data_IF_560036291511
#
_entry.id   IF_560036291511
#
_cell.length_a   1.000
_cell.length_b   1.000
_cell.length_c   1.000
_cell.angle_alpha   90.00
_cell.angle_beta   90.00
_cell.angle_gamma   90.00
#
_symmetry.space_group_name_H-M   'P 1'
#
loop_
_entity.id
_entity.type
_entity.pdbx_description
1 polymer ?
#
# COMPACT_ATOMS: atom_id res chain seq x y z
N UNK A 1 8.66 30.92 18.87
CA UNK A 1 7.42 30.49 19.51
C UNK A 1 6.83 29.00 18.63
N UNK A 2 6.59 27.96 18.40
CA UNK A 2 6.05 27.13 17.45
C UNK A 2 5.11 26.28 18.19
N UNK A 3 3.74 27.03 17.76
CA UNK A 3 2.62 26.53 17.85
C UNK A 3 2.44 25.20 17.06
N UNK A 4 2.33 24.66 17.99
CA UNK A 4 2.17 22.70 17.59
C UNK A 4 0.58 22.90 17.73
N UNK A 5 -0.64 22.83 16.92
CA UNK A 5 -1.70 22.67 16.26
C UNK A 5 -1.69 21.35 16.65
N UNK A 6 -2.88 20.99 18.21
CA UNK A 6 -2.93 19.65 18.34
C UNK A 6 -4.30 18.87 17.12
N UNK A 7 -3.52 18.23 17.10
CA UNK A 7 -4.99 17.17 15.98
C UNK A 7 -6.06 16.88 16.40
N UNK A 8 -7.68 17.76 15.96
CA UNK A 8 -8.95 17.71 16.47
C UNK A 8 -8.93 16.30 16.54
N UNK A 9 -9.54 15.33 17.60
CA UNK A 9 -9.72 13.91 17.52
C UNK A 9 -10.73 14.19 16.56
N UNK A 10 -10.72 13.64 15.54
CA UNK A 10 -12.17 13.31 14.72
C UNK A 10 -12.78 11.70 14.87
N UNK A 11 -14.39 11.85 15.78
CA UNK A 11 -14.63 10.22 15.90
C UNK A 11 -15.22 9.51 14.81
N UNK A 12 -14.62 8.31 15.20
CA UNK A 12 -14.66 7.63 13.70
C UNK A 12 -16.47 7.27 13.27
N UNK A 13 -15.97 7.33 11.98
CA UNK A 13 -17.39 7.13 11.11
C UNK A 13 -17.93 6.10 11.57
N UNK A 14 -19.33 5.85 12.50
CA UNK A 14 -20.09 4.94 12.48
C UNK A 14 -21.51 4.72 11.27
N UNK A 15 -20.72 3.56 11.16
CA UNK A 15 -22.45 3.02 9.53
C UNK A 15 -22.98 1.97 10.27
N UNK A 16 -24.31 1.82 10.45
CA UNK A 16 -25.37 0.85 10.69
C UNK A 16 -25.75 0.34 9.14
N UNK A 17 -25.82 -0.56 8.59
CA UNK A 17 -26.48 -1.55 8.16
C UNK A 17 -28.04 -2.42 8.94
N UNK A 18 -29.15 -1.29 8.60
CA UNK A 18 -30.02 -1.67 9.05
C UNK A 18 -31.05 -2.70 8.25
N UNK A 19 -31.14 -3.48 8.34
CA UNK A 19 -32.57 -4.00 7.99
C UNK A 19 -34.30 -3.42 8.23
N UNK A 20 -34.65 -2.35 7.56
CA UNK A 20 -36.07 -1.94 8.12
C UNK A 20 -36.81 -2.42 7.54
N UNK A 21 -37.04 -3.71 7.31
CA UNK A 21 -37.95 -4.52 6.85
C UNK A 21 -37.94 -5.70 5.91
N UNK A 22 -38.75 -6.58 5.70
CA UNK A 22 -38.48 -7.87 4.76
C UNK A 22 -37.94 -7.79 3.13
N UNK A 23 -38.02 -6.34 2.82
CA UNK A 23 -37.94 -6.01 1.44
C UNK A 23 -36.69 -4.32 1.66
N UNK A 24 -36.51 -4.03 3.06
CA UNK A 24 -35.54 -2.58 2.60
C UNK A 24 -34.48 -3.13 3.28
N UNK A 25 -33.01 -2.93 3.08
CA UNK A 25 -32.07 -2.58 3.64
C UNK A 25 -31.56 -1.22 3.61
N UNK A 26 -31.40 -0.11 4.71
CA UNK A 26 -31.41 0.76 4.80
C UNK A 26 -29.22 1.20 5.41
N UNK A 27 -28.48 1.34 4.75
CA UNK A 27 -27.47 1.88 5.15
C UNK A 27 -27.40 3.11 6.00
N UNK A 28 -27.55 3.33 7.04
CA UNK A 28 -27.49 4.66 7.98
C UNK A 28 -26.16 4.78 8.36
N UNK A 29 -25.44 6.15 7.40
CA UNK A 29 -23.93 6.72 7.94
C UNK A 29 -24.76 7.92 8.98
N UNK A 30 -23.94 7.74 10.37
CA UNK A 30 -24.09 8.80 11.02
C UNK A 30 -23.69 10.34 10.85
N UNK A 31 -24.21 11.24 9.82
CA UNK A 31 -23.79 12.31 9.43
C UNK A 31 -23.40 13.54 10.38
N UNK A 32 -22.37 13.36 11.28
CA UNK A 32 -22.02 14.05 12.05
C UNK A 32 -20.88 15.08 11.84
N UNK A 33 -20.45 15.25 10.62
CA UNK A 33 -19.48 15.82 9.48
C UNK A 33 -19.96 16.14 8.42
N UNK A 34 -19.58 17.51 7.89
CA UNK A 34 -19.88 17.86 6.76
C UNK A 34 -18.53 17.09 5.34
N UNK A 35 -19.17 15.17 5.47
CA UNK A 35 -18.26 14.63 4.57
C UNK A 35 -18.81 15.11 2.83
N UNK A 36 -17.68 15.80 2.12
CA UNK A 36 -17.61 15.82 0.68
C UNK A 36 -18.05 14.61 0.01
N UNK A 37 -20.13 15.09 -0.09
CA UNK A 37 -20.81 14.56 -1.45
C UNK A 37 -19.73 13.59 -2.64
N UNK A 38 -19.22 12.47 -2.63
CA UNK A 38 -18.87 11.77 -3.33
C UNK A 38 -19.61 11.65 -5.05
N UNK A 39 -19.49 12.20 -5.99
CA UNK A 39 -20.94 11.72 -6.68
C UNK A 39 -20.81 10.65 -6.94
N UNK A 40 -19.86 9.43 -7.02
CA UNK A 40 -19.79 8.49 -7.05
C UNK A 40 -20.65 7.36 -6.46
N UNK A 41 -20.53 7.94 -4.84
CA UNK A 41 -21.36 7.39 -3.78
C UNK A 41 -23.00 7.12 -4.25
N UNK A 42 -23.38 8.57 -4.35
CA UNK A 42 -25.00 8.94 -4.77
C UNK A 42 -25.61 7.64 -5.98
N UNK A 43 -24.23 8.08 -7.29
CA UNK A 43 -24.72 7.03 -8.07
C UNK A 43 -24.06 5.36 -7.28
N UNK A 44 -23.42 4.96 -6.96
CA UNK A 44 -23.76 3.69 -6.31
C UNK A 44 -24.50 3.44 -5.44
N UNK A 45 -25.24 3.72 -4.23
CA UNK A 45 -26.34 3.99 -3.39
C UNK A 45 -27.92 3.65 -4.47
N UNK A 46 -27.80 4.60 -5.46
CA UNK A 46 -29.06 4.54 -6.53
C UNK A 46 -29.09 3.14 -7.23
N UNK A 47 -28.31 2.63 -7.46
CA UNK A 47 -27.57 1.42 -8.54
C UNK A 47 -27.81 0.48 -7.36
N UNK A 48 -27.84 -0.06 -6.31
CA UNK A 48 -28.09 -0.93 -4.98
C UNK A 48 -29.67 -1.11 -5.55
N UNK A 49 -30.07 0.27 -4.86
CA UNK A 49 -31.76 0.22 -4.31
C UNK A 49 -32.70 0.39 -5.57
N UNK A 50 -31.91 0.38 -7.04
CA UNK A 50 -32.47 -0.03 -8.36
C UNK A 50 -32.52 -1.61 -8.35
N UNK A 51 -31.96 -2.32 -7.56
CA UNK A 51 -31.40 -3.93 -7.37
C UNK A 51 -32.64 -4.83 -7.37
N UNK A 52 -33.18 -5.67 -8.13
CA UNK A 52 -34.42 -6.25 -7.30
C UNK A 52 -34.46 -6.82 -6.38
N UNK A 53 -35.18 -7.29 -5.91
CA UNK A 53 -35.06 -7.31 -4.13
C UNK A 53 -34.92 -8.80 -4.25
N UNK A 54 -35.67 -9.80 -5.38
CA UNK A 54 -34.95 -11.19 -5.00
C UNK A 54 -33.20 -11.21 -5.17
N UNK A 55 -32.81 -10.52 -5.74
CA UNK A 55 -31.14 -10.44 -5.80
C UNK A 55 -30.83 -10.30 -4.26
N UNK A 56 -30.86 -9.04 -3.72
CA UNK A 56 -30.78 -8.04 -2.41
C UNK A 56 -30.52 -9.13 -1.44
N UNK A 57 -31.78 -10.29 -1.62
CA UNK A 57 -31.85 -11.40 -0.79
C UNK A 57 -31.50 -12.56 -0.52
N UNK A 58 -30.61 -12.66 -1.63
CA UNK A 58 -29.35 -14.13 -2.13
C UNK A 58 -28.46 -13.65 -0.92
N UNK A 59 -28.16 -14.72 -0.60
CA UNK A 59 -27.22 -14.72 0.51
C UNK A 59 -26.16 -14.64 0.09
N UNK A 60 -26.06 -15.29 -1.19
CA UNK A 60 -24.33 -14.77 -2.01
C UNK A 60 -24.04 -13.83 -2.33
N UNK A 61 -25.23 -12.83 -2.85
CA UNK A 61 -25.36 -11.49 -3.33
C UNK A 61 -25.22 -10.64 -1.80
N UNK A 62 -25.69 -10.52 -0.87
CA UNK A 62 -25.33 -10.56 0.82
C UNK A 62 -23.76 -10.20 0.87
N UNK A 63 -23.13 -11.56 1.12
CA UNK A 63 -22.13 -12.21 1.10
C UNK A 63 -20.83 -11.46 0.34
N UNK A 64 -21.21 -11.30 -0.96
CA UNK A 64 -20.66 -10.61 -1.94
C UNK A 64 -20.30 -8.67 -2.02
N UNK A 65 -21.62 -8.22 -1.35
CA UNK A 65 -21.85 -6.74 -1.02
C UNK A 65 -20.99 -6.30 0.18
N UNK A 66 -21.61 -7.46 1.36
CA UNK A 66 -20.29 -6.91 2.59
C UNK A 66 -18.78 -7.17 2.35
N UNK A 67 -18.54 -8.23 1.92
CA UNK A 67 -17.39 -8.23 1.42
C UNK A 67 -16.41 -6.77 0.72
N UNK A 68 -17.47 -6.49 -0.27
CA UNK A 68 -16.72 -5.44 -1.15
C UNK A 68 -17.25 -3.93 0.04
N UNK A 69 -17.64 -3.83 0.58
CA UNK A 69 -18.27 -2.71 1.79
C UNK A 69 -16.55 -2.92 2.89
N UNK A 70 -16.57 -4.19 3.24
CA UNK A 70 -15.71 -4.39 4.05
C UNK A 70 -14.35 -3.64 3.69
N UNK A 71 -13.95 -4.16 2.62
CA UNK A 71 -12.68 -4.09 1.57
C UNK A 71 -12.62 -2.41 1.29
N UNK A 72 -13.48 -2.04 0.86
CA UNK A 72 -13.53 -0.33 0.88
C UNK A 72 -13.29 0.25 2.01
N UNK A 73 -14.28 0.00 3.06
CA UNK A 73 -13.50 0.41 4.68
C UNK A 73 -12.17 0.41 4.97
N UNK A 74 -11.33 -0.69 4.80
CA UNK A 74 -10.26 -1.06 5.17
C UNK A 74 -9.40 -0.50 4.31
N UNK A 75 -9.49 -0.18 3.24
CA UNK A 75 -8.52 0.36 1.91
C UNK A 75 -8.52 1.46 2.30
N UNK A 76 -9.60 2.35 2.47
CA UNK A 76 -9.61 3.91 2.81
C UNK A 76 -9.35 4.42 4.40
N UNK A 77 -9.22 3.53 5.18
CA UNK A 77 -9.16 3.46 6.49
C UNK A 77 -7.14 3.53 6.73
N UNK A 78 -6.99 2.41 5.91
CA UNK A 78 -5.82 2.78 5.54
C UNK A 78 -4.87 3.56 4.98
N UNK A 79 -5.51 4.26 3.97
CA UNK A 79 -5.20 5.72 3.07
C UNK A 79 -4.65 6.39 4.10
N UNK A 80 -5.91 6.74 4.79
CA UNK A 80 -5.85 8.06 5.99
C UNK A 80 -5.23 7.52 7.00
N UNK A 81 -4.95 6.35 7.49
CA UNK A 81 -4.13 6.25 8.92
C UNK A 81 -2.40 6.30 8.25
N UNK A 82 -1.84 6.17 6.85
CA UNK A 82 -0.89 6.85 5.96
C UNK A 82 -0.75 7.85 5.61
N UNK A 83 -1.60 8.80 5.65
CA UNK A 83 -1.80 10.60 5.64
C UNK A 83 -1.72 10.62 7.11
N UNK A 84 -2.18 10.36 7.57
CA UNK A 84 -2.49 11.19 9.60
C UNK A 84 -1.22 10.47 9.97
N UNK A 85 -0.48 9.75 9.53
CA UNK A 85 0.26 8.80 10.17
C UNK A 85 0.07 8.37 11.39
N UNK A 86 -1.26 7.66 11.70
CA UNK A 86 -1.52 7.09 12.86
C UNK A 86 -1.90 5.82 12.81
N UNK A 87 -1.89 4.62 13.09
CA UNK A 87 -2.36 3.39 13.35
C UNK A 87 -3.32 3.21 14.33
N UNK A 88 -3.48 4.53 14.68
CA UNK A 88 -4.40 3.92 15.82
C UNK A 88 -6.11 3.78 14.84
N UNK A 89 -6.05 4.75 13.80
CA UNK A 89 -7.08 4.63 12.74
C UNK A 89 -7.99 3.44 12.31
N UNK A 90 -6.87 2.49 12.43
CA UNK A 90 -6.94 0.91 12.05
C UNK A 90 -7.70 -0.15 13.56
N UNK A 91 -8.22 0.49 14.56
CA UNK A 91 -8.47 0.11 15.25
C UNK A 91 -10.14 0.30 15.23
N UNK A 92 -10.58 0.88 14.61
CA UNK A 92 -11.95 1.25 14.22
C UNK A 92 -12.23 -0.03 13.18
N UNK A 93 -11.43 -0.77 12.68
CA UNK A 93 -11.99 -1.98 11.71
C UNK A 93 -11.89 -3.60 12.68
N UNK A 94 -12.95 -4.35 12.07
CA UNK A 94 -12.53 -5.57 12.48
C UNK A 94 -11.31 -6.60 12.95
N UNK A 95 -11.45 -6.95 13.61
CA UNK A 95 -10.02 -7.11 14.58
C UNK A 95 -8.65 -7.93 13.60
N UNK A 96 -9.55 -8.84 12.44
CA UNK A 96 -8.21 -9.43 11.44
C UNK A 96 -8.32 -8.28 10.38
N UNK A 97 -9.22 -7.24 10.01
CA UNK A 97 -8.87 -6.00 9.16
C UNK A 97 -7.69 -5.43 9.97
N UNK A 98 -8.17 -4.43 11.38
CA UNK A 98 -7.40 -4.17 12.14
C UNK A 98 -5.77 -4.53 12.18
N UNK A 99 -5.45 -5.65 12.33
CA UNK A 99 -4.32 -6.61 12.01
C UNK A 99 -3.43 -5.60 10.66
N UNK A 100 -4.54 -6.30 9.70
CA UNK A 100 -4.09 -6.53 7.96
C UNK A 100 -3.47 -4.86 8.06
N UNK A 101 -4.47 -4.03 8.56
CA UNK A 101 -4.14 -2.59 8.45
C UNK A 101 -2.89 -1.97 9.10
N UNK A 102 -3.06 -2.11 10.18
CA UNK A 102 -1.32 -1.95 11.07
C UNK A 102 -0.16 -2.77 10.78
N UNK A 103 -0.11 -3.59 10.26
CA UNK A 103 0.86 -4.66 9.74
C UNK A 103 1.46 -3.52 8.20
N UNK A 104 0.52 -3.38 7.52
CA UNK A 104 0.81 -2.60 6.29
C UNK A 104 1.32 -0.92 6.39
N UNK A 105 0.70 -0.39 7.37
CA UNK A 105 1.16 0.81 8.19
C UNK A 105 2.37 0.82 8.34
N UNK A 106 2.87 0.26 9.26
CA UNK A 106 4.31 0.21 9.41
C UNK A 106 5.23 -0.56 8.86
N UNK A 107 4.75 -1.41 7.85
CA UNK A 107 5.60 -1.28 6.79
C UNK A 107 6.14 -0.25 5.56
N UNK A 108 4.94 0.04 5.38
CA UNK A 108 5.07 1.22 4.39
C UNK A 108 5.84 2.60 5.67
N UNK A 109 5.62 2.70 6.34
CA UNK A 109 6.17 3.87 7.72
C UNK A 109 7.98 3.19 7.47
N UNK A 110 8.27 1.78 7.96
CA UNK A 110 9.64 1.90 8.12
C UNK A 110 10.08 2.16 6.47
N UNK A 111 9.78 1.21 5.28
CA UNK A 111 10.14 1.86 4.63
C UNK A 111 10.62 3.03 3.93
N UNK A 112 9.29 3.50 4.21
CA UNK A 112 9.93 5.31 3.80
C UNK A 112 10.45 6.13 4.98
N UNK A 113 10.83 5.67 5.95
CA UNK A 113 11.71 6.47 6.98
C UNK A 113 13.20 5.54 7.29
N UNK A 114 13.12 4.09 6.50
CA UNK A 114 14.46 3.40 6.80
C UNK A 114 14.43 3.19 7.97
N UNK A 115 13.47 2.75 8.93
CA UNK A 115 13.54 2.61 10.59
C UNK A 115 13.55 1.02 10.53
N UNK A 116 14.10 0.25 11.23
CA UNK A 116 13.83 -0.97 10.78
C UNK A 116 13.20 -1.97 12.29
N UNK A 117 13.10 -0.93 13.36
CA UNK A 117 11.85 -0.82 14.41
C UNK A 117 10.84 -1.10 14.21
N UNK A 118 10.62 -0.15 13.73
CA UNK A 118 9.24 -0.49 12.87
C UNK A 118 8.66 -2.25 11.72
N UNK A 119 9.51 -2.58 11.75
CA UNK A 119 8.79 -3.85 11.04
C UNK A 119 8.84 -4.51 12.26
N UNK A 120 9.63 -4.46 13.19
CA UNK A 120 9.50 -5.33 15.14
C UNK A 120 7.46 -5.42 15.35
N UNK A 121 6.90 -4.22 14.90
CA UNK A 121 5.98 -4.15 14.90
C UNK A 121 4.70 -5.01 14.68
N UNK A 122 5.16 -5.43 13.21
CA UNK A 122 4.23 -6.55 12.60
C UNK A 122 4.58 -7.86 12.47
N UNK A 123 3.39 -7.91 13.11
CA UNK A 123 2.90 -9.42 13.82
C UNK A 123 3.02 -10.78 12.78
N UNK A 124 2.52 -10.24 11.37
CA UNK A 124 2.69 -11.65 10.78
C UNK A 124 4.30 -11.81 10.06
N UNK A 125 5.05 -12.69 10.32
CA UNK A 125 6.32 -13.37 10.10
C UNK A 125 6.83 -12.65 9.07
N UNK A 126 5.84 -13.22 8.38
CA UNK A 126 6.18 -13.08 6.45
C UNK A 126 6.49 -11.67 6.25
N UNK A 127 5.45 -11.08 6.63
CA UNK A 127 5.31 -9.39 6.10
C UNK A 127 6.58 -8.86 6.93
N UNK A 128 6.65 -9.28 8.39
CA UNK A 128 7.75 -8.51 8.65
C UNK A 128 9.20 -8.94 8.28
N UNK A 129 9.50 -10.03 8.00
CA UNK A 129 10.93 -10.22 7.35
C UNK A 129 10.91 -9.85 5.70
N UNK A 130 9.85 -9.56 5.08
CA UNK A 130 9.44 -8.55 3.53
C UNK A 130 9.74 -7.61 4.02
N UNK A 131 9.25 -7.32 5.20
CA UNK A 131 9.94 -5.55 6.00
C UNK A 131 11.12 -5.06 5.84
N UNK A 132 11.71 -5.96 6.58
CA UNK A 132 13.20 -5.80 7.42
C UNK A 132 14.26 -5.79 5.54
N UNK A 133 13.62 -6.97 4.99
CA UNK A 133 14.64 -7.04 3.37
C UNK A 133 14.38 -5.84 2.87
N UNK A 134 13.01 -5.04 2.56
CA UNK A 134 12.81 -3.64 2.39
C UNK A 134 13.94 -2.75 2.34
N UNK A 135 13.47 -2.83 3.81
CA UNK A 135 14.59 -1.49 4.20
C UNK A 135 15.88 -2.03 4.36
N UNK A 136 16.32 -3.01 4.04
CA UNK A 136 18.40 -3.44 4.24
C UNK A 136 18.18 -2.92 2.41
N UNK A 137 17.18 -3.79 1.42
CA UNK A 137 17.72 -3.10 0.41
C UNK A 137 17.42 -1.45 -0.29
N UNK A 138 16.65 -0.93 0.12
CA UNK A 138 16.68 0.77 0.66
C UNK A 138 17.80 1.34 1.21
N UNK A 139 18.72 0.61 2.10
CA UNK A 139 19.67 1.13 2.65
C UNK A 139 20.87 0.83 1.59
N UNK A 140 20.70 -0.25 1.05
CA UNK A 140 21.63 -0.54 0.15
C UNK A 140 21.78 0.21 -1.02
N UNK A 141 20.51 0.69 -2.05
CA UNK A 141 20.50 1.32 -2.61
C UNK A 141 20.78 2.73 -2.36
N UNK A 142 20.69 3.27 -1.51
CA UNK A 142 20.66 4.80 -1.04
C UNK A 142 22.19 5.04 -0.77
N UNK A 143 22.88 4.00 0.02
CA UNK A 143 24.30 3.68 0.83
C UNK A 143 25.21 3.48 -0.59
N UNK A 144 24.68 3.11 -1.70
CA UNK A 144 25.69 2.02 -2.76
C UNK A 144 26.40 1.25 -1.97
N UNK A 145 26.15 0.40 -0.65
CA UNK A 145 26.82 -0.51 0.14
C UNK A 145 26.01 -1.66 -0.10
N UNK A 146 26.95 -2.67 -0.76
CA UNK A 146 26.35 -4.04 -0.90
C UNK A 146 26.11 -4.96 0.66
N UNK A 147 27.09 -4.60 1.59
CA UNK A 147 27.17 -5.17 3.14
C UNK A 147 25.35 -5.25 3.47
N UNK A 148 24.68 -4.26 3.41
CA UNK A 148 23.15 -4.05 3.19
C UNK A 148 22.49 -5.34 2.70
N UNK A 149 22.64 -5.80 1.71
CA UNK A 149 21.85 -6.82 0.90
C UNK A 149 22.68 -8.26 1.57
N UNK A 150 23.40 -8.29 2.26
CA UNK A 150 24.23 -9.24 3.51
C UNK A 150 23.14 -9.28 4.40
N UNK A 151 22.35 -8.43 5.05
CA UNK A 151 21.10 -8.62 6.09
C UNK A 151 20.03 -8.98 5.10
N UNK A 152 19.61 -9.64 3.75
CA UNK A 152 18.38 -9.71 3.81
C UNK A 152 18.40 -11.25 3.90
N UNK A 153 17.46 -11.17 4.26
CA UNK A 153 16.94 -13.08 4.75
C UNK A 153 16.01 -13.31 3.87
N UNK A 154 15.94 -14.65 3.64
CA UNK A 154 14.88 -15.48 2.82
C UNK A 154 13.82 -15.90 3.98
N UNK A 155 12.68 -16.06 3.97
CA UNK A 155 11.37 -16.09 4.82
C UNK A 155 11.57 -17.71 5.01
N UNK A 156 12.23 -18.44 3.95
CA UNK A 156 12.36 -20.13 4.17
C UNK A 156 13.55 -20.26 4.45
N UNK A 157 13.63 -21.71 5.18
CA UNK A 157 14.69 -22.30 5.37
C UNK A 157 15.22 -23.15 4.05
N UNK A 158 16.03 -22.17 3.35
CA UNK A 158 16.91 -21.92 2.12
C UNK A 158 18.02 -23.05 2.49
N UNK A 159 18.71 -24.07 1.53
CA UNK A 159 19.64 -24.72 1.63
C UNK A 159 20.94 -23.83 2.19
N UNK A 160 22.01 -24.49 3.14
CA UNK A 160 22.99 -23.58 3.62
C UNK A 160 23.73 -23.36 2.14
N UNK A 161 24.25 -22.35 1.35
CA UNK A 161 25.05 -22.11 0.70
C UNK A 161 24.26 -21.50 -0.95
N UNK A 162 22.86 -21.28 -1.24
CA UNK A 162 22.28 -21.11 -1.42
C UNK A 162 21.64 -19.50 -1.37
N UNK A 163 22.34 -18.83 -2.45
CA UNK A 163 22.14 -16.97 -2.39
C UNK A 163 20.40 -17.07 -2.48
N UNK A 164 19.59 -16.51 -1.76
CA UNK A 164 18.49 -16.19 -1.24
C UNK A 164 18.11 -15.40 -2.69
N UNK A 165 16.77 -15.82 -3.61
CA UNK A 165 16.16 -14.58 -4.56
C UNK A 165 16.36 -13.08 -4.36
N UNK A 166 15.77 -13.21 -2.94
CA UNK A 166 15.62 -11.71 -2.64
C UNK A 166 17.47 -10.64 -2.39
N UNK A 167 18.33 -11.48 -1.45
CA UNK A 167 19.45 -11.21 -2.15
C UNK A 167 20.15 -10.74 -3.06
N UNK A 168 20.12 -11.45 -4.00
CA UNK A 168 20.27 -11.71 -5.38
C UNK A 168 19.40 -10.46 -5.89
N UNK A 169 18.77 -10.37 -5.93
CA UNK A 169 17.29 -9.13 -6.33
C UNK A 169 17.80 -7.81 -5.92
N UNK A 170 18.42 -7.67 -4.71
CA UNK A 170 19.33 -6.61 -3.74
C UNK A 170 19.99 -5.93 -5.12
N UNK A 171 21.45 -7.24 -5.18
CA UNK A 171 22.98 -7.10 -5.56
C UNK A 171 22.70 -6.70 -7.18
N UNK A 172 21.49 -7.40 -8.20
CA UNK A 172 21.85 -6.85 -9.52
C UNK A 172 20.69 -5.65 -9.14
N UNK A 173 20.13 -4.95 -8.31
CA UNK A 173 19.53 -3.89 -7.92
C UNK A 173 21.02 -2.63 -8.24
N UNK A 174 21.78 -3.02 -6.85
CA UNK A 174 22.76 -1.92 -7.01
C UNK A 174 23.53 -2.29 -8.11
N UNK A 175 23.77 -3.09 -8.81
CA UNK A 175 24.98 -3.14 -9.99
C UNK A 175 24.49 -2.35 -11.43
N UNK A 176 23.26 -2.28 -11.67
CA UNK A 176 22.35 -0.84 -11.83
C UNK A 176 22.37 0.00 -12.13
N UNK A 177 22.35 0.36 -10.33
CA UNK A 177 22.86 2.16 -10.30
C UNK A 177 24.23 2.13 -10.55
N UNK A 178 24.96 1.58 -10.42
CA UNK A 178 26.85 1.52 -10.83
C UNK A 178 26.88 2.20 -12.47
N UNK A 179 26.30 0.82 -12.91
CA UNK A 179 26.43 0.96 -14.57
C UNK A 179 25.92 2.20 -15.13
N UNK A 180 25.15 2.93 -14.26
CA UNK A 180 24.13 4.43 -15.18
C UNK A 180 24.94 4.94 -14.20
N UNK A 181 25.85 5.24 -13.79
CA UNK A 181 27.25 6.03 -13.27
C UNK A 181 27.93 6.22 -13.97
N UNK A 182 28.31 5.23 -14.74
CA UNK A 182 29.64 5.07 -15.42
C UNK A 182 29.03 5.40 -17.07
N UNK A 183 27.94 6.01 -17.42
CA UNK A 183 28.06 6.79 -18.68
C UNK A 183 28.95 7.62 -19.25
N UNK A 184 29.61 8.18 -18.76
CA UNK A 184 30.82 8.66 -19.90
C UNK A 184 30.96 7.83 -21.17
N UNK A 185 30.29 6.62 -21.44
CA UNK A 185 30.83 5.65 -22.64
C UNK A 185 29.82 6.43 -23.95
N UNK A 186 28.82 7.06 -23.44
CA UNK A 186 27.61 7.59 -24.43
C UNK A 186 27.57 8.78 -25.06
N UNK A 187 29.09 9.44 -25.08
CA UNK A 187 29.18 10.83 -24.87
C UNK A 187 30.53 11.28 -25.76
N UNK A 188 30.99 9.71 -26.07
CA UNK A 188 32.18 9.30 -27.27
C UNK A 188 32.04 9.01 -28.19
N UNK A 189 31.45 10.10 -29.58
CA UNK A 189 32.06 9.66 -31.34
C UNK A 189 31.00 9.07 -31.66
N UNK A 190 29.46 10.07 -31.72
CA UNK A 190 28.79 10.00 -32.72
C UNK A 190 29.19 11.11 -33.49
N UNK A 191 30.59 10.94 -34.11
CA UNK A 191 30.58 12.04 -35.14
C UNK A 191 29.63 12.21 -36.31
N UNK A 192 29.12 13.57 -36.13
CA UNK A 192 28.34 13.89 -37.01
C UNK A 192 28.19 13.82 -38.49
N UNK A 193 29.24 13.45 -38.93
CA UNK A 193 30.20 13.11 -40.16
C UNK A 193 29.55 11.95 -41.44
N UNK A 194 28.13 10.89 -41.18
CA UNK A 194 28.18 10.23 -41.99
C UNK A 194 26.70 9.94 -42.32
N UNK A 195 25.73 11.30 -42.20
CA UNK A 195 24.66 11.72 -42.90
C UNK A 195 24.45 12.47 -44.03
N UNK A 196 25.23 12.97 -45.05
CA UNK A 196 25.67 13.65 -46.32
C UNK A 196 25.16 13.26 -47.83
N UNK A 197 25.43 11.64 -47.52
CA UNK A 197 26.28 11.80 -49.14
C UNK A 197 24.58 10.36 -49.63
N UNK A 198 23.68 10.50 -49.44
CA UNK A 198 22.92 9.75 -50.24
C UNK A 198 21.61 10.67 -51.08
N UNK A 199 21.55 11.69 -51.40
CA UNK A 199 20.82 12.09 -52.07
C UNK A 199 21.31 12.84 -53.16
N UNK A 200 21.26 12.33 -54.40
CA UNK A 200 21.32 12.83 -56.11
C UNK A 200 22.22 11.68 -56.67
N UNK A 201 21.53 10.66 -56.83
CA UNK A 201 21.63 9.83 -58.21
C UNK A 201 20.18 8.84 -58.82
#
# INVERSE_FOLDING_TARGET
MNQSSNPEKEEPFEYEVVQTGPDSISVKISENGEAAESPYYDQFVKKIKSTPTWLVQDANFQGCVTKAVDNCVANTTQKEAQLLQSDSLCDALPPSEAANCKNQFHYTKAIQTKDISLCEKITNEFQRNACQNGVFTQKALETRDPRWCDKVTTASNTTPGLVSPEKQNCLNLLDLQRGASDSTFLNSDWDDEVMQETILN
#
